data_IF_267824650302
#
_entry.id   IF_267824650302
#
_cell.length_a   1.000
_cell.length_b   1.000
_cell.length_c   1.000
_cell.angle_alpha   90.00
_cell.angle_beta   90.00
_cell.angle_gamma   90.00
#
_symmetry.space_group_name_H-M   'P 1'
#
loop_
_entity.id
_entity.type
_entity.pdbx_description
1 polymer ?
#
# COMPACT_ATOMS: atom_id res chain seq x y z
N UNK A 1 1.02 -4.33 12.35
CA UNK A 1 1.77 -5.60 13.34
C UNK A 1 0.78 -6.65 12.28
N UNK A 2 1.60 -7.97 11.98
CA UNK A 2 1.10 -8.90 11.47
C UNK A 2 0.79 -10.61 12.47
N UNK A 3 -0.28 -10.68 12.09
CA UNK A 3 -1.12 -11.85 13.14
C UNK A 3 -0.81 -13.50 12.48
N UNK A 4 -0.32 -13.55 11.34
CA UNK A 4 -0.28 -14.48 10.91
C UNK A 4 1.14 -14.64 9.31
N UNK A 5 0.99 -15.35 8.27
CA UNK A 5 2.31 -15.65 7.74
C UNK A 5 2.09 -14.19 6.97
N UNK A 6 3.13 -13.77 6.52
CA UNK A 6 3.70 -12.82 5.75
C UNK A 6 4.02 -12.86 4.13
N UNK A 7 2.93 -12.51 3.59
CA UNK A 7 3.23 -12.83 2.03
C UNK A 7 3.83 -12.26 0.93
N UNK A 8 4.25 -11.07 1.03
CA UNK A 8 5.26 -10.38 0.31
C UNK A 8 5.80 -9.28 1.40
N UNK A 9 6.68 -8.85 0.87
CA UNK A 9 7.65 -7.60 1.24
C UNK A 9 7.89 -6.61 0.12
N UNK A 10 7.68 -5.12 -0.26
CA UNK A 10 7.99 -4.51 -1.54
C UNK A 10 8.75 -3.23 -0.88
N UNK A 11 9.90 -2.56 -1.26
CA UNK A 11 10.24 -1.58 -0.98
C UNK A 11 10.14 -0.29 -1.46
N UNK A 12 9.68 0.59 -1.09
CA UNK A 12 9.08 2.21 -1.97
C UNK A 12 10.52 2.74 -2.67
N UNK A 13 10.47 2.89 -4.17
CA UNK A 13 11.73 3.71 -4.43
C UNK A 13 11.84 5.14 -3.93
N UNK A 14 12.48 5.10 -3.36
CA UNK A 14 13.06 6.61 -2.59
C UNK A 14 13.99 7.47 -3.11
N UNK A 15 13.72 7.77 -4.51
CA UNK A 15 14.64 8.39 -5.49
C UNK A 15 14.29 9.91 -4.94
N UNK A 16 15.35 10.25 -4.47
CA UNK A 16 15.48 11.91 -3.12
C UNK A 16 14.59 12.30 -2.69
N UNK A 17 13.79 11.61 -1.52
CA UNK A 17 13.55 11.63 -0.72
C UNK A 17 14.13 11.12 0.39
N UNK A 18 14.40 11.53 1.97
CA UNK A 18 15.36 11.68 3.00
C UNK A 18 14.19 10.75 3.81
N UNK A 19 12.95 9.64 3.06
CA UNK A 19 12.53 9.18 3.97
C UNK A 19 12.50 7.96 3.16
N UNK A 20 12.19 6.39 3.51
CA UNK A 20 12.13 5.05 3.16
C UNK A 20 10.63 4.45 3.69
N UNK A 21 10.38 3.70 2.93
CA UNK A 21 8.88 2.96 3.25
C UNK A 21 8.98 1.84 2.85
N UNK A 22 8.46 1.13 3.40
CA UNK A 22 8.20 -0.42 3.07
C UNK A 22 6.86 -0.53 3.24
N UNK A 23 5.99 -1.62 2.29
CA UNK A 23 4.88 -2.02 2.37
C UNK A 23 4.98 -3.77 2.16
N UNK A 24 4.42 -4.48 3.58
CA UNK A 24 3.95 -5.74 3.57
C UNK A 24 2.63 -5.80 3.97
N UNK A 25 2.37 -7.32 3.21
CA UNK A 25 1.05 -8.12 3.17
C UNK A 25 0.81 -9.21 3.61
N UNK A 26 -0.39 -9.65 4.10
CA UNK A 26 -0.06 -11.18 4.52
C UNK A 26 -1.34 -12.04 4.93
N UNK A 27 -1.65 -13.50 5.34
CA UNK A 27 -2.57 -14.10 5.49
C UNK A 27 -3.72 -13.60 6.23
N UNK A 28 -3.14 -12.24 7.12
CA UNK A 28 -3.95 -12.16 8.31
C UNK A 28 -4.88 -10.95 7.45
N UNK A 29 -5.12 -10.46 5.83
CA UNK A 29 -5.54 -10.08 5.46
C UNK A 29 -5.28 -8.08 5.44
N UNK A 30 -3.72 -8.10 5.74
CA UNK A 30 -3.38 -6.39 6.39
C UNK A 30 -2.82 -5.78 5.35
N UNK A 31 -2.81 -5.08 4.73
CA UNK A 31 -1.20 -4.31 4.24
C UNK A 31 -0.44 -3.92 5.72
N UNK A 32 0.57 -3.60 5.91
CA UNK A 32 1.30 -2.34 7.30
C UNK A 32 2.34 -1.90 6.00
N UNK A 33 2.23 -0.39 5.92
CA UNK A 33 3.42 0.32 5.79
C UNK A 33 4.36 0.37 6.21
N UNK A 34 5.58 0.96 6.67
CA UNK A 34 6.34 0.80 7.16
C UNK A 34 7.35 2.37 6.47
N UNK A 35 7.24 3.20 7.61
CA UNK A 35 7.68 4.51 6.94
C UNK A 35 8.94 4.89 8.28
N UNK A 36 10.09 5.58 7.60
CA UNK A 36 11.43 5.52 8.15
C UNK A 36 11.50 6.86 7.90
N UNK A 37 11.91 8.23 8.70
CA UNK A 37 12.97 9.34 8.16
C UNK A 37 14.14 9.16 8.37
N UNK A 38 15.08 9.95 7.42
CA UNK A 38 15.93 10.19 8.04
C UNK A 38 16.75 10.57 8.77
N UNK A 39 15.67 11.46 9.41
CA UNK A 39 15.81 11.80 11.05
C UNK A 39 15.52 11.19 12.21
N UNK A 40 14.73 10.18 12.02
CA UNK A 40 14.30 9.48 12.88
C UNK A 40 14.58 8.08 12.77
N UNK A 41 15.37 7.40 13.39
CA UNK A 41 15.77 5.57 12.83
C UNK A 41 14.59 4.59 13.45
N UNK A 42 13.90 5.40 13.71
CA UNK A 42 12.48 4.31 14.26
C UNK A 42 11.55 3.93 13.09
N UNK A 43 11.02 2.96 12.75
CA UNK A 43 10.05 2.68 11.74
C UNK A 43 9.12 2.57 12.72
N UNK A 44 7.88 3.35 12.11
CA UNK A 44 6.72 3.61 11.71
C UNK A 44 5.60 2.37 11.60
N UNK A 45 4.93 1.96 11.83
CA UNK A 45 3.65 1.30 11.31
C UNK A 45 1.92 2.15 10.63
N UNK A 46 1.92 1.89 9.99
CA UNK A 46 1.08 2.43 9.48
C UNK A 46 0.07 1.28 8.77
N UNK A 47 -1.59 0.98 9.18
CA UNK A 47 -2.29 0.34 8.65
C UNK A 47 -3.19 0.89 7.67
N UNK A 48 -3.27 -0.02 6.43
CA UNK A 48 -3.22 0.71 5.00
C UNK A 48 -5.07 0.15 5.05
N UNK A 49 -5.22 -0.43 5.46
CA UNK A 49 -6.74 -1.36 5.29
C UNK A 49 -7.10 -2.64 5.76
N UNK A 50 -8.06 -2.96 6.51
CA UNK A 50 -8.13 -4.25 6.18
C UNK A 50 -9.06 -5.03 5.26
N UNK A 51 -8.61 -5.91 4.69
CA UNK A 51 -8.91 -6.61 3.51
C UNK A 51 -10.11 -8.07 3.73
N UNK A 52 -11.17 -7.89 2.74
CA UNK A 52 -11.81 -9.09 3.12
C UNK A 52 -11.39 -10.45 2.93
N UNK A 53 -10.03 -10.89 2.05
CA UNK A 53 -9.67 -11.82 1.53
C UNK A 53 -8.04 -11.66 1.84
N UNK A 54 -7.32 -12.59 1.90
CA UNK A 54 -5.62 -13.01 2.07
C UNK A 54 -5.15 -12.12 1.01
N UNK A 55 -4.18 -11.17 1.62
CA UNK A 55 -3.44 -10.22 0.28
C UNK A 55 -2.38 -11.07 0.19
N UNK A 56 -1.81 -11.16 -1.32
CA UNK A 56 -0.50 -12.22 -1.76
C UNK A 56 0.32 -11.61 -2.04
N UNK A 57 0.10 -10.40 -2.82
CA UNK A 57 1.28 -9.49 -3.61
C UNK A 57 0.91 -7.95 -3.29
N UNK A 58 2.05 -7.18 -2.90
CA UNK A 58 2.42 -5.72 -3.04
C UNK A 58 3.05 -5.35 -4.30
N UNK A 59 3.50 -4.34 -4.47
CA UNK A 59 3.85 -3.65 -5.51
C UNK A 59 3.92 -1.89 -5.56
N UNK A 60 5.15 -1.52 -5.27
CA UNK A 60 5.41 -0.08 -5.72
C UNK A 60 5.48 0.40 -7.43
N UNK A 61 4.94 1.67 -7.53
CA UNK A 61 5.37 2.50 -8.64
C UNK A 61 6.90 2.52 -8.49
N UNK A 62 7.04 3.21 -9.63
CA UNK A 62 8.77 3.43 -9.78
C UNK A 62 9.03 4.90 -9.03
N UNK A 63 8.00 5.32 -9.32
CA UNK A 63 7.50 6.99 -8.33
C UNK A 63 7.26 7.23 -7.00
N UNK A 64 7.23 5.84 -6.50
CA UNK A 64 7.06 5.16 -4.82
C UNK A 64 6.25 5.93 -3.96
N UNK A 65 4.69 6.70 -5.01
CA UNK A 65 4.08 7.25 -4.50
C UNK A 65 2.53 6.44 -4.89
N UNK A 66 2.34 5.32 -5.24
CA UNK A 66 1.43 4.39 -5.87
C UNK A 66 1.76 2.92 -5.19
N UNK A 67 1.04 2.31 -4.50
CA UNK A 67 0.90 0.74 -4.18
C UNK A 67 0.05 0.40 -4.59
N UNK A 68 0.48 -0.94 -5.33
CA UNK A 68 -0.48 -1.62 -5.69
C UNK A 68 -0.50 -3.05 -5.07
N UNK A 69 -2.02 -3.19 -4.46
CA UNK A 69 -2.42 -4.73 -3.46
C UNK A 69 -3.25 -5.63 -4.49
N UNK A 70 -2.58 -6.96 -4.69
CA UNK A 70 -3.46 -8.31 -5.10
C UNK A 70 -3.95 -8.92 -4.18
N UNK A 71 -5.20 -8.96 -4.12
CA UNK A 71 -6.15 -9.79 -2.77
C UNK A 71 -6.30 -11.12 -3.78
N UNK A 72 -6.35 -12.25 -2.54
CA UNK A 72 -7.56 -13.44 -3.17
C UNK A 72 -9.00 -13.28 -3.34
N UNK A 73 -9.18 -12.28 -3.63
CA UNK A 73 -10.33 -12.26 -3.93
C UNK A 73 -10.84 -11.52 -5.84
N UNK A 74 -9.97 -11.98 -6.61
CA UNK A 74 -9.45 -11.77 -8.08
C UNK A 74 -9.79 -10.14 -8.35
N UNK A 75 -8.98 -9.18 -7.02
CA UNK A 75 -9.01 -7.77 -7.21
C UNK A 75 -7.55 -7.24 -6.81
N UNK A 76 -7.55 -6.30 -7.51
CA UNK A 76 -6.23 -5.17 -7.40
C UNK A 76 -6.65 -4.11 -7.13
N UNK A 77 -6.43 -3.80 -5.99
CA UNK A 77 -6.45 -2.14 -5.82
C UNK A 77 -4.94 -1.10 -5.51
N UNK A 78 -5.43 -0.21 -5.93
CA UNK A 78 -4.52 0.81 -6.08
C UNK A 78 -4.47 1.70 -4.82
N UNK A 79 -3.33 1.80 -4.16
CA UNK A 79 -3.68 3.03 -2.96
C UNK A 79 -2.74 4.29 -3.12
N UNK A 80 -2.74 5.39 -3.11
CA UNK A 80 -2.13 6.46 -2.97
C UNK A 80 -1.76 7.01 -1.83
N UNK A 81 -0.66 7.42 -1.43
CA UNK A 81 -0.55 8.92 -0.19
C UNK A 81 -1.31 10.10 -0.63
N UNK A 82 -1.71 10.56 0.70
CA UNK A 82 -2.28 12.10 0.44
C UNK A 82 -1.38 12.94 1.28
N UNK A 83 -1.86 14.07 0.74
CA UNK A 83 -0.20 14.88 1.17
C UNK A 83 -0.49 15.47 2.85
N UNK A 84 -1.57 14.40 3.68
CA UNK A 84 -1.64 14.16 4.97
C UNK A 84 -1.01 13.42 5.55
N UNK A 85 -0.79 12.49 4.67
CA UNK A 85 -0.10 11.26 5.03
C UNK A 85 -1.04 10.23 5.42
N UNK A 86 -2.53 10.22 4.72
CA UNK A 86 -3.19 9.31 4.69
C UNK A 86 -3.31 8.15 3.49
N UNK A 87 -3.69 7.05 3.48
CA UNK A 87 -3.38 6.14 2.52
C UNK A 87 -5.18 6.22 1.52
N UNK A 88 -4.92 6.42 0.45
CA UNK A 88 -6.79 6.60 -0.23
C UNK A 88 -6.64 5.45 -1.23
N UNK A 89 -7.80 4.60 -1.28
CA UNK A 89 -7.90 3.46 -2.53
C UNK A 89 -8.80 4.36 -3.66
N UNK A 90 -7.35 4.31 -5.03
CA UNK A 90 -7.91 5.03 -6.26
C UNK A 90 -8.47 4.13 -6.97
N UNK A 91 -8.45 2.82 -6.79
CA UNK A 91 -9.13 1.93 -8.09
C UNK A 91 -11.11 2.71 -7.90
N UNK A 92 -11.29 2.51 -6.98
CA UNK A 92 -13.03 2.86 -6.65
C UNK A 92 -13.29 3.83 -7.80
N UNK A 93 -12.30 5.38 -7.39
CA UNK A 93 -12.40 6.28 -7.70
C UNK A 93 -12.41 6.31 -9.48
N UNK A 94 -11.18 5.22 -10.04
CA UNK A 94 -11.50 4.61 -12.00
C UNK A 94 -12.54 4.57 -11.93
N UNK A 95 -13.07 3.42 -11.39
CA UNK A 95 -14.24 2.58 -12.01
C UNK A 95 -15.76 3.54 -11.99
N UNK A 96 -15.74 4.71 -11.23
CA UNK A 96 -16.48 5.95 -11.62
C UNK A 96 -16.85 6.78 -12.41
N UNK A 97 -15.32 6.89 -12.75
CA UNK A 97 -14.67 7.52 -14.12
C UNK A 97 -14.79 6.89 -15.58
N UNK A 98 -15.13 5.54 -15.22
CA UNK A 98 -15.58 4.57 -16.60
C UNK A 98 -16.83 4.98 -17.38
N UNK A 99 -17.88 5.25 -16.49
CA UNK A 99 -19.65 5.28 -16.42
C UNK A 99 -19.72 6.48 -16.76
N UNK A 100 -19.23 7.41 -17.19
CA UNK A 100 -19.22 9.06 -17.39
C UNK A 100 -19.56 9.28 -19.10
N UNK A 101 -19.22 8.51 -19.76
CA UNK A 101 -18.81 8.82 -21.27
C UNK A 101 -19.53 7.80 -22.13
N UNK A 102 -21.14 7.97 -22.07
CA UNK A 102 -22.22 7.29 -23.01
C UNK A 102 -22.98 8.28 -23.56
#
# INVERSE_FOLDING_TARGET
RHTDWVRTVAWAPSIGLASSTIASCGQDKRVVLWTRDDTDNEWHPVELSQFSAPVWSVSWSLTGNILGVASGNDEVTLWKEELDGSWKNITQIMDSGVSAVS
#
